data_IF_878091800123
#
_entry.id   IF_878091800123
#
_cell.length_a   1.000
_cell.length_b   1.000
_cell.length_c   1.000
_cell.angle_alpha   90.00
_cell.angle_beta   90.00
_cell.angle_gamma   90.00
#
_symmetry.space_group_name_H-M   'P 1'
#
loop_
_entity.id
_entity.type
_entity.pdbx_description
1 polymer ?
#
# COMPACT_ATOMS: atom_id res chain seq x y z
N UNK A 1 -30.45 5.92 -8.41
CA UNK A 1 -29.08 6.48 -8.04
C UNK A 1 -28.67 6.71 -9.42
N UNK A 2 -27.99 8.38 -9.98
CA UNK A 2 -27.95 8.02 -11.65
C UNK A 2 -26.40 8.55 -11.54
N UNK A 3 -25.96 7.90 -12.65
CA UNK A 3 -24.29 7.32 -12.88
C UNK A 3 -23.77 8.85 -12.83
N UNK A 4 -22.90 9.22 -12.09
CA UNK A 4 -21.46 10.30 -11.89
C UNK A 4 -21.10 10.24 -13.74
N UNK A 5 -21.28 10.97 -14.25
CA UNK A 5 -20.57 11.08 -15.51
C UNK A 5 -19.22 11.39 -15.28
N UNK A 6 -18.28 10.98 -16.11
CA UNK A 6 -16.60 10.97 -16.33
C UNK A 6 -16.51 12.57 -16.40
N UNK A 7 -15.36 12.68 -15.33
CA UNK A 7 -15.19 13.94 -15.18
C UNK A 7 -13.55 13.64 -15.81
N UNK A 8 -13.94 14.51 -17.09
CA UNK A 8 -12.10 13.95 -17.60
C UNK A 8 -11.30 14.94 -17.63
N UNK A 9 -10.54 15.28 -17.05
CA UNK A 9 -9.50 16.53 -17.48
C UNK A 9 -8.21 15.48 -17.63
N UNK A 10 -7.41 16.56 -18.32
CA UNK A 10 -5.87 16.13 -18.61
C UNK A 10 -5.33 15.48 -17.43
N UNK A 11 -5.26 16.27 -16.49
CA UNK A 11 -4.77 15.94 -15.29
C UNK A 11 -4.51 14.60 -14.68
N UNK A 12 -6.43 14.49 -14.54
CA UNK A 12 -6.77 13.02 -14.40
C UNK A 12 -6.52 11.49 -14.97
N UNK A 13 -6.49 12.39 -16.69
CA UNK A 13 -5.90 11.29 -17.51
C UNK A 13 -4.03 10.44 -17.16
N UNK A 14 -3.74 11.96 -16.93
CA UNK A 14 -1.97 11.60 -16.68
C UNK A 14 -1.85 10.73 -15.29
N UNK A 15 -2.76 10.80 -14.21
CA UNK A 15 -3.03 9.75 -13.02
C UNK A 15 -3.27 8.45 -13.23
N UNK A 16 -3.86 8.30 -14.68
CA UNK A 16 -4.12 6.62 -15.02
C UNK A 16 -2.98 5.74 -14.95
N UNK A 17 -1.67 5.82 -15.39
CA UNK A 17 -0.85 5.57 -15.66
C UNK A 17 -0.16 5.29 -13.84
N UNK A 18 -0.68 5.82 -13.29
CA UNK A 18 -0.61 5.57 -11.46
C UNK A 18 -1.29 5.15 -10.65
N UNK A 19 -2.19 5.02 -11.32
CA UNK A 19 -3.07 4.22 -10.32
C UNK A 19 -3.21 2.59 -10.40
N UNK A 20 -3.74 2.37 -9.63
CA UNK A 20 -3.35 0.56 -9.18
C UNK A 20 -5.15 -0.18 -9.09
N UNK A 21 -5.29 -0.85 -9.76
CA UNK A 21 -6.66 -1.77 -9.50
C UNK A 21 -6.16 -2.99 -8.68
N UNK A 22 -6.60 -3.77 -7.64
CA UNK A 22 -6.37 -4.96 -7.00
C UNK A 22 -7.47 -5.81 -7.19
N UNK A 23 -8.61 -5.49 -7.67
CA UNK A 23 -9.73 -6.98 -7.52
C UNK A 23 -9.71 -8.22 -7.67
N UNK A 24 -8.63 -8.35 -8.76
CA UNK A 24 -8.19 -10.17 -9.35
C UNK A 24 -6.96 -10.34 -9.07
N UNK A 25 -6.05 -9.82 -8.08
CA UNK A 25 -4.04 -9.78 -8.03
C UNK A 25 -4.31 -10.86 -7.00
N UNK A 26 -3.32 -10.76 -7.54
CA UNK A 26 -2.19 -11.50 -5.80
C UNK A 26 -2.09 -10.77 -4.97
N UNK A 27 -1.93 -11.29 -3.90
CA UNK A 27 -0.81 -10.31 -2.39
C UNK A 27 0.66 -10.56 -2.63
N UNK A 28 1.47 -9.79 -3.42
CA UNK A 28 2.80 -9.76 -3.22
C UNK A 28 3.61 -8.91 -2.34
N UNK A 29 4.82 -9.06 -2.13
CA UNK A 29 5.81 -8.39 -1.62
C UNK A 29 6.14 -7.34 -2.61
N UNK A 30 6.71 -6.27 -2.51
CA UNK A 30 7.29 -4.88 -3.63
C UNK A 30 8.27 -5.12 -4.62
N UNK A 31 8.72 -6.52 -4.42
CA UNK A 31 9.83 -6.96 -5.70
C UNK A 31 8.63 -8.11 -6.43
N UNK A 32 6.86 -8.19 -6.03
CA UNK A 32 6.62 -8.96 -6.88
C UNK A 32 6.27 -10.27 -6.20
N UNK A 33 6.41 -11.21 -5.51
CA UNK A 33 6.99 -12.19 -4.87
C UNK A 33 5.59 -12.25 -4.23
N UNK A 34 4.54 -13.97 -4.64
CA UNK A 34 3.68 -13.76 -4.12
C UNK A 34 3.42 -14.43 -2.84
N UNK A 35 2.68 -13.39 -1.48
CA UNK A 35 3.00 -14.60 -0.63
C UNK A 35 1.73 -15.55 -0.32
N UNK A 36 2.13 -16.45 0.62
CA UNK A 36 1.46 -17.64 0.83
C UNK A 36 0.35 -17.60 2.09
N UNK A 37 1.12 -16.97 3.30
CA UNK A 37 0.56 -16.82 4.28
C UNK A 37 0.59 -15.39 4.71
N UNK A 38 0.16 -14.39 5.00
CA UNK A 38 -0.05 -12.91 5.52
C UNK A 38 -0.54 -13.14 6.89
N UNK A 39 -0.95 -14.57 7.49
CA UNK A 39 -1.24 -14.15 8.76
C UNK A 39 -0.33 -14.45 10.31
N UNK A 40 0.97 -15.29 9.63
CA UNK A 40 1.86 -15.96 10.48
C UNK A 40 3.61 -15.47 10.09
N UNK A 41 4.35 -14.47 11.19
CA UNK A 41 5.38 -14.85 11.11
C UNK A 41 6.14 -16.27 11.18
N UNK A 42 7.19 -16.44 10.13
CA UNK A 42 8.19 -17.29 10.09
C UNK A 42 8.69 -17.97 11.54
N UNK A 43 8.53 -18.89 12.14
CA UNK A 43 9.20 -19.20 13.78
C UNK A 43 10.08 -20.13 13.49
N UNK A 44 10.79 -20.48 14.47
CA UNK A 44 11.13 -21.87 14.90
C UNK A 44 10.62 -22.81 15.48
N UNK A 45 9.13 -23.53 14.70
CA UNK A 45 8.17 -24.18 15.85
C UNK A 45 6.94 -23.50 15.57
N UNK A 46 5.61 -23.89 15.87
CA UNK A 46 4.50 -23.13 15.96
C UNK A 46 4.73 -21.88 17.28
N UNK A 47 5.20 -22.58 18.45
CA UNK A 47 5.06 -21.16 19.28
C UNK A 47 6.86 -20.98 19.68
N UNK A 48 7.67 -20.72 18.71
CA UNK A 48 9.01 -20.60 18.64
C UNK A 48 8.93 -19.30 18.71
N UNK A 49 10.61 -18.46 18.59
CA UNK A 49 10.84 -17.52 18.27
C UNK A 49 11.00 -16.98 16.66
N UNK A 50 10.71 -16.03 16.11
CA UNK A 50 10.79 -15.46 15.23
C UNK A 50 11.89 -15.37 14.46
N UNK A 51 12.00 -15.62 13.27
CA UNK A 51 13.56 -15.55 12.07
C UNK A 51 13.56 -14.45 11.45
N UNK A 52 14.81 -13.97 11.69
CA UNK A 52 15.58 -13.06 11.38
C UNK A 52 15.44 -12.54 9.50
N UNK A 53 15.25 -14.36 8.93
CA UNK A 53 15.22 -14.59 7.13
C UNK A 53 13.77 -14.44 6.59
N UNK A 54 12.76 -14.28 7.96
CA UNK A 54 12.13 -13.53 7.59
C UNK A 54 11.29 -12.10 6.64
N UNK A 55 12.21 -11.75 5.63
CA UNK A 55 12.15 -10.88 4.60
C UNK A 55 10.51 -10.40 4.27
N UNK A 56 9.34 -11.12 3.96
CA UNK A 56 8.03 -11.03 4.22
C UNK A 56 7.62 -9.76 5.23
N UNK A 57 7.75 -10.23 6.05
CA UNK A 57 7.78 -9.91 7.61
C UNK A 57 8.16 -8.29 7.89
N UNK A 58 9.37 -8.35 7.49
CA UNK A 58 10.64 -7.34 7.51
C UNK A 58 10.30 -6.60 7.13
N UNK A 59 10.13 -6.92 5.56
CA UNK A 59 9.94 -5.70 4.24
C UNK A 59 8.45 -5.04 4.52
N UNK A 60 6.94 -5.77 5.08
CA UNK A 60 5.95 -5.32 5.33
C UNK A 60 5.87 -4.21 6.49
N UNK A 61 6.76 -4.41 7.37
CA UNK A 61 7.33 -3.72 8.51
C UNK A 61 7.71 -2.36 8.46
N UNK A 62 9.07 -2.89 8.00
CA UNK A 62 9.58 -1.83 7.41
C UNK A 62 8.99 -0.43 6.36
N UNK A 63 8.07 -1.11 5.59
CA UNK A 63 7.09 -0.23 5.09
C UNK A 63 6.02 1.06 6.13
N UNK A 64 5.46 -0.35 6.88
CA UNK A 64 4.53 0.76 7.71
C UNK A 64 5.49 1.73 8.63
N UNK A 65 6.91 1.55 9.49
CA UNK A 65 7.53 1.80 10.12
C UNK A 65 8.04 3.02 9.50
N UNK A 66 7.88 3.69 8.13
CA UNK A 66 7.97 4.67 7.48
C UNK A 66 7.08 5.59 6.41
N UNK A 67 5.95 5.11 7.10
CA UNK A 67 4.55 5.68 6.60
C UNK A 67 4.74 7.32 6.42
N UNK A 68 4.86 8.01 7.60
CA UNK A 68 5.37 8.99 8.11
C UNK A 68 6.12 9.89 7.43
N UNK A 69 5.73 10.86 6.49
CA UNK A 69 6.86 12.03 6.11
C UNK A 69 5.88 13.58 7.10
N UNK A 70 7.28 14.42 7.12
CA UNK A 70 7.06 15.73 8.01
C UNK A 70 5.97 16.24 7.21
N UNK A 71 4.89 17.10 7.81
CA UNK A 71 4.05 17.97 7.32
C UNK A 71 3.93 19.01 6.78
N UNK A 72 3.32 19.80 6.49
CA UNK A 72 3.56 21.27 5.77
C UNK A 72 3.90 22.49 7.03
N UNK A 73 4.85 22.83 7.09
CA UNK A 73 5.36 23.89 7.97
C UNK A 73 3.90 25.09 8.77
N UNK A 74 3.09 24.84 7.43
CA UNK A 74 1.47 25.72 7.82
C UNK A 74 0.79 24.83 6.84
N UNK A 75 -0.72 25.07 7.52
CA UNK A 75 -1.69 25.03 6.99
C UNK A 75 -1.74 23.04 7.24
N UNK A 76 -1.10 22.57 7.62
CA UNK A 76 -0.90 20.90 8.20
C UNK A 76 -1.73 19.98 7.56
N UNK A 77 -3.60 21.09 8.46
CA UNK A 77 -4.92 19.86 8.13
C UNK A 77 -5.62 20.92 7.52
N UNK A 78 -5.92 19.82 6.23
CA UNK A 78 -6.61 20.44 4.76
C UNK A 78 -7.86 19.27 3.97
N UNK A 79 -8.48 19.49 2.86
CA UNK A 79 -8.87 18.57 2.50
C UNK A 79 -9.16 19.56 0.93
N UNK A 80 -9.27 18.31 0.30
CA UNK A 80 -9.03 18.67 -1.52
C UNK A 80 -9.92 18.03 -2.22
N UNK A 81 -10.37 18.53 -2.99
CA UNK A 81 -10.72 17.77 -4.56
C UNK A 81 -10.17 18.28 -6.22
N UNK A 82 -11.09 17.54 -6.50
CA UNK A 82 -10.20 17.87 -8.31
C UNK A 82 -11.60 18.73 -8.82
N UNK A 83 -11.32 19.31 -9.88
CA UNK A 83 -12.21 20.25 -10.73
C UNK A 83 -11.69 20.83 -11.81
#
# INVERSE_FOLDING_TARGET
MKDDKNFKNTKLDQLQDHTTDNADEKLTTNQGLKINNNQDSLKAGERGPSLLEDFILREKITHFDHERIPERIVHARGSGAHG
#
